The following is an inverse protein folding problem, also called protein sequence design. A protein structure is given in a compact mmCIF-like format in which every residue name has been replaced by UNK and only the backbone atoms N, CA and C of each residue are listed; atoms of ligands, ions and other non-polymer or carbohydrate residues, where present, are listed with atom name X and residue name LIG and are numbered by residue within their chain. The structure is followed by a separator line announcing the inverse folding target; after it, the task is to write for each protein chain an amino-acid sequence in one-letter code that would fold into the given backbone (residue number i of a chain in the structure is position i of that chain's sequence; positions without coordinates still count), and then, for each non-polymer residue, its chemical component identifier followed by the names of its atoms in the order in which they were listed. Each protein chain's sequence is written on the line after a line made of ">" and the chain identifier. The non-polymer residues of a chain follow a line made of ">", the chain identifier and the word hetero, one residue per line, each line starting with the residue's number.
data_IF_770641621522
#
_entry.id   IF_770641621522
#
_cell.length_a   1.000
_cell.length_b   1.000
_cell.length_c   1.000
_cell.angle_alpha   90.00
_cell.angle_beta   90.00
_cell.angle_gamma   90.00
#
_symmetry.space_group_name_H-M   'P 1'
#
loop_
_entity.id
_entity.type
_entity.pdbx_description
1 polymer ?
#
# COMPACT_ATOMS: atom_id res chain seq x y z
N UNK A 1 -3.66 -36.90 -3.58
CA UNK A 1 -2.46 -36.87 -2.61
C UNK A 1 -1.69 -35.78 -2.57
N UNK A 2 -1.46 -35.48 -0.95
CA UNK A 2 -0.17 -34.24 -0.59
C UNK A 2 -1.95 -32.62 -0.15
N UNK A 3 -1.89 -32.43 0.70
CA UNK A 3 -1.06 -32.08 2.22
C UNK A 3 -1.92 -32.96 3.58
N UNK A 4 -1.31 -34.14 3.91
CA UNK A 4 -0.81 -34.43 5.56
C UNK A 4 0.43 -33.56 5.68
N UNK A 5 0.25 -32.57 6.21
CA UNK A 5 1.87 -32.16 6.35
C UNK A 5 1.22 -31.41 8.61
N UNK A 6 1.48 -32.45 9.20
CA UNK A 6 1.72 -31.78 10.38
C UNK A 6 2.17 -30.29 10.71
N UNK A 7 0.99 -29.22 11.11
CA UNK A 7 1.66 -28.38 11.31
C UNK A 7 1.88 -28.19 13.11
N UNK A 8 1.75 -28.98 13.71
CA UNK A 8 2.22 -28.69 15.08
C UNK A 8 3.80 -28.26 15.69
N UNK A 9 4.64 -29.21 14.77
CA UNK A 9 6.48 -28.90 15.16
C UNK A 9 6.42 -27.35 15.58
N UNK A 10 5.97 -27.07 13.97
CA UNK A 10 6.85 -25.59 13.61
C UNK A 10 6.01 -24.10 14.27
N UNK A 11 4.42 -24.24 14.73
CA UNK A 11 4.08 -23.29 15.71
C UNK A 11 4.91 -23.70 17.34
N UNK A 12 4.89 -25.22 17.98
CA UNK A 12 5.51 -25.20 18.97
C UNK A 12 7.09 -24.62 19.48
N UNK A 13 7.68 -24.86 18.02
CA UNK A 13 8.90 -24.25 18.85
C UNK A 13 8.74 -22.77 18.50
N UNK A 14 7.75 -22.21 17.43
CA UNK A 14 7.76 -20.78 17.56
C UNK A 14 7.48 -20.06 19.06
N UNK A 15 6.44 -20.87 19.81
CA UNK A 15 5.97 -20.31 21.18
C UNK A 15 7.43 -20.66 21.94
N UNK A 16 8.28 -21.24 21.59
CA UNK A 16 9.73 -20.99 22.83
C UNK A 16 10.65 -20.01 22.67
N UNK A 17 10.65 -19.65 20.64
CA UNK A 17 12.13 -19.22 20.21
C UNK A 17 11.07 -17.20 19.85
N UNK A 18 9.88 -17.83 19.91
CA UNK A 18 9.24 -16.33 19.27
C UNK A 18 9.29 -16.19 17.89
N UNK A 19 10.04 -17.08 17.17
CA UNK A 19 10.49 -16.76 15.33
C UNK A 19 9.49 -17.72 14.77
N UNK A 20 8.37 -17.55 14.09
CA UNK A 20 7.81 -18.38 12.75
C UNK A 20 8.12 -17.89 11.81
N UNK A 21 8.79 -18.94 11.34
CA UNK A 21 9.33 -19.09 9.54
C UNK A 21 8.93 -20.31 9.23
N UNK A 22 7.97 -19.96 8.09
CA UNK A 22 7.25 -21.04 7.08
C UNK A 22 8.12 -20.30 5.33
N UNK A 23 8.90 -20.48 5.30
CA UNK A 23 9.15 -20.77 3.19
C UNK A 23 8.82 -21.42 2.75
N UNK A 24 8.80 -20.88 0.95
CA UNK A 24 8.52 -22.10 0.25
C UNK A 24 7.71 -23.55 0.56
N UNK A 25 6.81 -23.21 0.86
CA UNK A 25 5.82 -24.18 1.21
C UNK A 25 5.01 -24.39 0.70
N UNK A 26 4.37 -23.44 -0.62
CA UNK A 26 3.04 -23.04 -1.21
C UNK A 26 1.76 -22.40 0.03
N UNK A 27 1.85 -22.70 0.75
CA UNK A 27 1.10 -21.82 2.17
C UNK A 27 0.02 -20.81 1.22
N UNK A 28 -1.07 -20.81 1.31
CA UNK A 28 -1.91 -19.83 0.73
C UNK A 28 -2.71 -18.87 1.99
N UNK A 29 -2.50 -19.67 3.11
CA UNK A 29 -3.33 -18.62 4.61
C UNK A 29 -2.31 -19.16 5.41
N UNK A 30 -1.90 -17.98 6.42
CA UNK A 30 -1.32 -18.35 7.53
C UNK A 30 -1.98 -18.96 8.58
N UNK A 31 -1.80 -20.07 9.48
CA UNK A 31 -2.14 -21.04 10.29
C UNK A 31 -2.64 -20.30 11.53
N UNK A 32 -3.71 -20.56 12.16
CA UNK A 32 -4.44 -19.84 13.40
C UNK A 32 -3.90 -20.08 14.49
N UNK A 33 -2.68 -20.71 14.55
CA UNK A 33 -1.97 -21.68 15.76
C UNK A 33 -1.26 -20.07 16.14
N UNK A 34 -0.77 -19.76 14.90
CA UNK A 34 0.93 -18.06 14.70
C UNK A 34 0.22 -17.79 15.42
N UNK A 35 -1.06 -16.65 15.29
CA UNK A 35 -1.76 -15.86 16.03
C UNK A 35 -2.32 -16.34 17.51
N UNK A 36 -1.77 -17.39 18.09
CA UNK A 36 -1.83 -17.69 19.63
C UNK A 36 -0.60 -17.35 20.24
N UNK A 37 0.76 -17.29 19.34
CA UNK A 37 1.91 -16.99 20.40
C UNK A 37 2.33 -15.39 20.66
N UNK A 38 1.50 -15.27 21.60
CA UNK A 38 1.72 -13.93 22.61
C UNK A 38 3.02 -13.20 22.20
N UNK A 39 4.01 -14.10 21.92
CA UNK A 39 5.23 -13.54 22.34
C UNK A 39 6.01 -13.69 20.86
N UNK A 40 5.39 -13.80 20.13
CA UNK A 40 6.17 -14.14 18.72
C UNK A 40 6.58 -12.58 18.21
N UNK A 41 7.92 -12.21 17.63
CA UNK A 41 8.83 -11.23 17.80
C UNK A 41 9.28 -11.38 16.00
N UNK A 42 9.23 -12.58 15.94
CA UNK A 42 9.65 -12.89 13.90
C UNK A 42 8.35 -13.60 13.57
N UNK A 43 8.01 -13.06 12.87
CA UNK A 43 7.04 -13.41 11.25
C UNK A 43 8.05 -13.82 10.32
N UNK A 44 7.79 -14.67 9.53
CA UNK A 44 8.72 -15.15 8.02
C UNK A 44 8.02 -15.91 7.75
N UNK A 45 6.71 -15.63 6.61
CA UNK A 45 5.81 -16.17 5.19
C UNK A 45 6.46 -15.24 4.24
N UNK A 46 7.72 -15.12 3.88
CA UNK A 46 7.84 -15.07 2.39
C UNK A 46 8.11 -16.45 1.62
N UNK A 47 7.96 -16.25 0.27
CA UNK A 47 7.84 -17.20 -0.62
C UNK A 47 6.93 -18.59 -0.71
N UNK A 48 5.65 -17.66 -0.10
CA UNK A 48 4.09 -18.74 -0.45
C UNK A 48 3.59 -17.91 -1.48
N UNK A 49 2.08 -18.34 -1.21
CA UNK A 49 1.37 -17.94 -2.55
C UNK A 49 0.09 -17.66 -1.32
N UNK A 50 0.22 -16.98 -0.77
CA UNK A 50 -0.43 -15.60 0.21
C UNK A 50 -1.24 -14.81 -0.44
N UNK A 51 -2.70 -15.32 -0.79
CA UNK A 51 -3.38 -14.56 -0.79
C UNK A 51 -3.62 -12.87 -0.62
N UNK A 52 -3.83 -13.08 0.65
CA UNK A 52 -4.06 -11.76 1.66
C UNK A 52 -3.49 -12.72 3.25
N UNK A 53 -3.13 -11.39 3.78
CA UNK A 53 -2.64 -11.60 5.09
C UNK A 53 -3.95 -10.74 6.40
N UNK A 54 -4.03 -11.92 7.42
CA UNK A 54 -5.46 -11.75 7.75
C UNK A 54 -5.55 -10.49 9.07
N UNK A 55 -6.31 -9.77 9.30
CA UNK A 55 -6.48 -9.22 10.35
C UNK A 55 -5.91 -9.90 11.81
N UNK A 56 -6.34 -10.59 11.88
CA UNK A 56 -5.44 -11.35 13.37
C UNK A 56 -4.24 -11.08 13.61
N UNK A 57 -3.64 -10.43 12.39
CA UNK A 57 -1.90 -10.31 12.74
C UNK A 57 -1.88 -9.16 13.57
N UNK A 58 -2.99 -8.15 14.26
CA UNK A 58 -2.76 -7.45 14.88
C UNK A 58 -3.15 -7.60 16.73
N UNK A 59 -3.54 -9.43 16.59
CA UNK A 59 -2.66 -9.90 18.43
C UNK A 59 -1.51 -9.79 18.45
N UNK A 60 -0.58 -10.15 17.62
CA UNK A 60 1.28 -10.14 17.41
C UNK A 60 1.56 -8.57 17.95
N UNK A 61 1.20 -8.26 19.39
CA UNK A 61 1.44 -6.81 19.39
C UNK A 61 3.12 -6.55 19.98
N UNK A 62 4.13 -8.11 20.32
CA UNK A 62 5.34 -7.90 20.23
C UNK A 62 5.84 -8.12 18.79
N UNK A 63 5.27 -8.15 17.60
CA UNK A 63 5.95 -8.66 16.60
C UNK A 63 6.92 -7.16 16.69
N UNK A 64 8.52 -7.54 15.96
CA UNK A 64 9.26 -6.58 15.77
C UNK A 64 9.46 -7.06 13.88
N UNK A 65 9.18 -7.68 13.41
CA UNK A 65 9.72 -8.27 11.88
C UNK A 65 8.65 -9.01 11.50
N UNK A 66 8.10 -8.28 10.52
CA UNK A 66 7.32 -9.05 9.72
C UNK A 66 7.48 -9.50 7.64
N UNK A 67 8.00 -10.54 7.79
CA UNK A 67 8.61 -11.04 6.30
C UNK A 67 7.32 -11.25 5.38
N UNK A 68 6.44 -10.89 4.31
CA UNK A 68 5.98 -11.94 3.44
C UNK A 68 6.46 -11.54 1.96
N UNK A 69 7.68 -11.33 2.10
CA UNK A 69 7.51 -11.44 0.43
C UNK A 69 7.69 -12.54 -0.44
N UNK A 70 7.91 -12.24 -1.60
CA UNK A 70 7.50 -13.14 -2.82
C UNK A 70 6.31 -13.58 -2.34
N UNK A 71 5.20 -13.18 -2.43
CA UNK A 71 3.67 -13.68 -2.16
C UNK A 71 2.96 -13.18 -3.24
N UNK A 72 1.15 -13.61 -3.11
CA UNK A 72 0.46 -12.82 -4.21
C UNK A 72 -0.55 -11.96 -3.58
N UNK A 73 0.08 -11.63 -2.56
CA UNK A 73 -0.63 -9.75 -1.75
C UNK A 73 -1.28 -8.89 -2.53
N UNK A 74 -2.41 -8.56 -2.86
CA UNK A 74 -3.04 -7.36 -3.50
C UNK A 74 -2.97 -5.68 -2.63
N UNK A 75 -3.25 -6.60 -1.63
CA UNK A 75 -2.94 -5.18 -0.41
C UNK A 75 -2.76 -5.71 0.65
N UNK A 76 -2.01 -4.41 1.97
CA UNK A 76 -1.83 -4.62 3.01
C UNK A 76 -3.19 -4.37 4.05
N UNK A 77 -3.62 -5.22 5.28
CA UNK A 77 -4.50 -4.70 6.03
C UNK A 77 -4.43 -3.81 7.13
N UNK A 78 -4.88 -3.07 7.23
CA UNK A 78 -4.62 -1.70 7.99
C UNK A 78 -4.45 -2.62 9.52
N UNK A 79 -4.55 -3.79 9.95
CA UNK A 79 -4.16 -4.34 10.99
C UNK A 79 -2.91 -4.70 10.95
N UNK A 80 -1.77 -4.63 10.06
CA UNK A 80 -0.19 -4.37 10.48
C UNK A 80 -0.14 -3.10 10.97
N UNK A 81 -0.82 -1.99 10.65
CA UNK A 81 -0.60 -0.88 10.91
C UNK A 81 -0.82 -0.57 12.95
N UNK A 82 -1.29 -1.44 13.44
CA UNK A 82 -2.16 -1.53 14.74
C UNK A 82 -0.20 -2.17 15.36
N UNK A 83 0.63 -3.07 14.88
CA UNK A 83 1.73 -3.63 15.88
C UNK A 83 2.66 -2.71 15.50
N UNK A 84 2.80 -1.79 16.91
CA UNK A 84 3.11 -0.92 17.53
C UNK A 84 4.85 -0.84 17.58
N UNK A 85 5.20 -2.42 18.23
CA UNK A 85 6.58 -3.03 18.27
C UNK A 85 7.32 -3.12 16.48
N UNK A 86 6.35 -2.68 15.77
CA UNK A 86 7.06 -3.22 14.36
C UNK A 86 8.83 -2.65 13.90
N UNK A 87 9.25 -3.27 13.77
CA UNK A 87 10.95 -2.21 13.50
C UNK A 87 11.48 -2.97 11.93
N UNK A 88 10.63 -3.90 11.07
CA UNK A 88 10.74 -3.85 10.37
C UNK A 88 9.80 -4.71 9.20
N UNK A 89 9.46 -4.45 8.34
CA UNK A 89 8.39 -4.87 7.65
C UNK A 89 8.95 -4.92 6.08
N UNK A 90 8.97 -6.41 5.49
CA UNK A 90 9.27 -6.60 4.15
C UNK A 90 8.35 -7.42 3.70
N UNK A 91 7.71 -6.75 2.69
CA UNK A 91 6.53 -7.20 1.65
C UNK A 91 6.97 -6.77 0.06
N UNK A 92 7.84 -7.39 -0.18
CA UNK A 92 8.46 -7.00 -1.45
C UNK A 92 8.00 -8.61 -2.48
N UNK A 93 7.99 -8.17 -3.58
CA UNK A 93 7.75 -9.08 -4.38
C UNK A 93 6.09 -9.65 -4.80
N UNK A 94 5.65 -8.72 -4.37
CA UNK A 94 4.05 -8.90 -4.06
C UNK A 94 3.02 -8.44 -5.13
N UNK A 95 1.65 -8.41 -5.14
CA UNK A 95 0.73 -7.31 -6.21
C UNK A 95 0.08 -5.93 -5.03
N UNK A 96 0.82 -5.32 -4.39
CA UNK A 96 0.51 -4.11 -3.35
C UNK A 96 0.23 -3.39 -4.68
N UNK A 97 -0.99 -2.62 -4.72
CA UNK A 97 -1.36 -1.26 -5.48
C UNK A 97 -1.45 -0.16 -4.48
N UNK A 98 -1.74 -0.19 -2.98
CA UNK A 98 -1.49 -0.05 -2.07
C UNK A 98 -1.11 -0.03 -0.78
N UNK A 99 -0.09 0.72 -0.46
CA UNK A 99 0.11 0.55 1.41
C UNK A 99 -0.97 1.45 2.04
N UNK A 100 -1.91 0.66 3.25
CA UNK A 100 -2.96 1.61 4.05
C UNK A 100 -2.36 2.91 4.73
N UNK A 101 -3.23 3.47 5.08
CA UNK A 101 -2.63 5.24 5.00
C UNK A 101 -2.62 5.31 6.71
N UNK A 102 -2.96 4.43 7.42
CA UNK A 102 -2.59 4.07 8.83
C UNK A 102 -0.93 3.73 9.37
N UNK A 103 -0.43 3.35 8.13
CA UNK A 103 1.32 2.79 8.04
C UNK A 103 2.06 4.11 8.99
N UNK A 104 1.68 5.14 8.82
CA UNK A 104 2.52 6.08 9.97
C UNK A 104 2.10 5.77 11.36
N UNK A 105 1.52 5.35 11.78
CA UNK A 105 0.98 4.95 12.90
C UNK A 105 1.89 3.97 13.72
N UNK A 106 3.41 3.74 12.82
CA UNK A 106 4.35 2.52 13.31
C UNK A 106 5.59 2.94 13.33
N UNK A 107 5.47 3.90 14.81
CA UNK A 107 6.80 5.02 15.30
C UNK A 107 7.80 4.21 15.41
N UNK A 108 7.92 2.80 15.47
CA UNK A 108 9.18 2.55 15.27
C UNK A 108 9.67 1.59 14.55
N UNK A 109 8.91 1.76 13.44
CA UNK A 109 9.68 1.13 12.03
C UNK A 109 10.96 1.64 11.44
N UNK A 110 11.64 1.00 11.68
CA UNK A 110 13.33 1.39 10.77
C UNK A 110 13.42 0.78 9.60
N UNK A 111 13.05 0.09 9.11
CA UNK A 111 13.14 -0.57 7.60
C UNK A 111 12.25 -0.72 7.07
N UNK A 112 11.77 -0.52 5.80
CA UNK A 112 10.68 -0.64 5.34
C UNK A 112 10.65 -1.12 3.91
N UNK A 113 10.48 -2.74 3.55
CA UNK A 113 11.02 -2.69 2.01
C UNK A 113 9.53 -3.62 1.43
N UNK A 114 8.93 -2.37 0.01
CA UNK A 114 8.07 -2.85 -0.51
C UNK A 114 8.90 -3.26 -2.23
N UNK A 115 9.70 -3.17 -2.36
CA UNK A 115 9.97 -3.76 -4.01
C UNK A 115 9.68 -4.59 -4.55
N UNK A 116 9.54 -4.12 -5.75
CA UNK A 116 8.44 -5.19 -6.46
C UNK A 116 7.43 -5.06 -6.41
N UNK A 117 6.50 -4.42 -6.39
CA UNK A 117 4.99 -4.03 -6.53
C UNK A 117 4.59 -3.37 -7.00
N UNK A 118 3.24 -3.09 -7.16
CA UNK A 118 2.50 -2.08 -8.07
C UNK A 118 2.48 -0.90 -7.92
N UNK A 119 2.95 -0.31 -6.66
CA UNK A 119 2.31 1.64 -5.65
C UNK A 119 2.32 2.12 -6.97
N UNK A 120 1.43 2.68 -7.12
CA UNK A 120 1.10 4.38 -7.63
C UNK A 120 1.36 5.28 -6.95
N UNK A 121 1.66 5.24 -5.05
CA UNK A 121 1.94 6.51 -4.46
C UNK A 121 2.24 5.73 -3.21
N UNK A 122 3.00 6.66 -2.35
CA UNK A 122 3.34 6.13 -1.01
C UNK A 122 2.15 7.17 -0.20
N UNK A 123 1.65 6.63 0.68
CA UNK A 123 0.93 7.46 1.68
C UNK A 123 1.37 8.76 2.29
N UNK A 124 0.85 9.81 2.46
CA UNK A 124 1.15 10.68 2.87
C UNK A 124 1.60 10.56 4.84
N UNK A 125 0.66 9.59 5.23
CA UNK A 125 1.30 9.22 6.87
C UNK A 125 2.70 8.57 7.11
N UNK A 126 2.93 8.07 6.05
CA UNK A 126 4.23 7.23 6.05
C UNK A 126 5.77 8.47 6.57
N UNK A 127 5.57 9.65 6.36
CA UNK A 127 6.09 11.00 6.83
C UNK A 127 5.95 11.14 8.42
N UNK A 128 5.47 10.38 8.91
CA UNK A 128 5.04 10.00 10.07
C UNK A 128 6.17 9.11 10.95
N UNK A 129 6.88 8.47 10.20
CA UNK A 129 7.56 7.78 10.51
C UNK A 129 9.33 7.81 10.87
N UNK A 130 8.57 8.55 12.10
CA UNK A 130 10.34 9.37 12.54
C UNK A 130 11.72 8.39 13.09
N UNK A 131 10.94 6.74 12.81
CA UNK A 131 12.44 5.98 13.27
C UNK A 131 12.71 5.50 12.12
N UNK A 132 12.39 6.00 10.50
CA UNK A 132 12.41 4.95 9.51
C UNK A 132 13.88 5.49 9.04
N UNK A 133 14.93 4.62 8.53
CA UNK A 133 16.34 4.54 8.42
C UNK A 133 15.96 3.60 6.67
N UNK A 134 16.05 3.28 6.72
CA UNK A 134 15.67 2.29 5.35
C UNK A 134 14.42 1.84 4.48
N UNK A 135 14.44 2.84 3.39
CA UNK A 135 13.15 2.74 2.50
C UNK A 135 13.82 1.79 1.56
N UNK A 136 12.64 1.04 1.05
CA UNK A 136 13.30 0.47 -0.20
C UNK A 136 11.65 0.21 -0.95
N UNK A 137 11.85 0.87 -2.12
CA UNK A 137 10.34 1.15 -2.61
C UNK A 137 11.02 0.88 -4.43
N UNK A 138 11.82 0.27 -4.71
CA UNK A 138 12.29 0.63 -5.88
C UNK A 138 11.56 -0.85 -7.11
N UNK A 139 11.28 -0.30 -8.05
CA UNK A 139 10.73 -1.20 -9.29
C UNK A 139 9.19 -1.24 -8.79
N UNK A 140 8.51 0.04 -8.67
CA UNK A 140 7.23 0.31 -8.32
C UNK A 140 6.30 1.21 -9.32
N UNK A 141 5.26 2.02 -9.32
CA UNK A 141 4.78 2.67 -10.07
C UNK A 141 4.62 4.21 -9.56
N UNK A 142 5.40 4.47 -8.70
CA UNK A 142 5.73 5.71 -8.18
C UNK A 142 5.40 6.53 -9.06
N UNK A 143 4.52 7.58 -9.02
CA UNK A 143 4.26 8.72 -9.69
C UNK A 143 5.22 10.00 -9.42
N UNK A 144 4.86 9.94 -8.24
CA UNK A 144 5.42 11.70 -7.21
C UNK A 144 5.33 10.94 -5.68
N UNK A 145 5.95 11.34 -5.06
CA UNK A 145 6.67 10.96 -3.54
C UNK A 145 5.29 12.26 -2.75
N UNK A 146 5.16 11.67 -1.31
CA UNK A 146 4.51 12.47 -0.70
C UNK A 146 5.10 13.76 -0.45
N UNK A 147 4.59 15.19 -0.17
CA UNK A 147 5.08 15.93 0.16
C UNK A 147 5.84 16.32 1.18
N UNK A 148 5.56 15.85 2.20
CA UNK A 148 6.04 15.42 3.50
C UNK A 148 7.40 13.98 3.85
N UNK A 149 7.76 13.84 2.76
CA UNK A 149 8.65 12.73 2.32
C UNK A 149 10.26 13.28 2.65
N UNK A 150 10.41 14.81 2.87
CA UNK A 150 11.73 15.38 3.17
C UNK A 150 11.78 15.21 4.52
N UNK A 151 10.30 15.43 5.36
CA UNK A 151 10.36 15.12 7.07
C UNK A 151 10.91 14.30 7.09
N UNK A 152 11.38 13.08 6.82
CA UNK A 152 12.10 11.84 7.01
C UNK A 152 12.98 11.98 7.75
N UNK A 153 13.63 12.58 8.57
CA UNK A 153 14.86 12.96 9.08
C UNK A 153 15.85 11.71 9.42
N UNK A 154 15.27 10.51 10.03
CA UNK A 154 15.33 9.63 10.18
C UNK A 154 16.62 8.79 8.99
N UNK A 155 15.87 9.38 7.93
CA UNK A 155 15.76 8.44 6.71
C UNK A 155 17.80 8.49 6.26
N UNK A 156 18.49 7.33 6.13
CA UNK A 156 19.74 7.32 5.66
C UNK A 156 19.73 6.21 4.71
N UNK A 157 19.19 5.68 4.15
CA UNK A 157 18.69 5.30 3.03
C UNK A 157 17.49 5.06 2.20
N UNK A 158 17.23 5.34 0.98
CA UNK A 158 15.99 5.22 0.14
C UNK A 158 16.13 4.90 -1.61
N UNK A 159 15.80 3.63 -1.61
CA UNK A 159 15.71 3.64 -3.03
C UNK A 159 14.53 3.36 -3.59
N UNK A 160 14.61 4.13 -4.59
CA UNK A 160 13.31 4.35 -5.39
C UNK A 160 13.43 4.35 -6.85
N UNK A 161 14.21 3.53 -7.30
CA UNK A 161 15.07 3.14 -8.26
C UNK A 161 13.87 2.79 -9.67
N UNK A 162 13.78 2.51 -10.47
CA UNK A 162 12.87 1.64 -11.17
C UNK A 162 11.38 2.32 -10.89
N UNK A 163 11.12 3.23 -10.36
CA UNK A 163 9.64 4.09 -10.63
C UNK A 163 9.56 5.08 -11.58
N UNK A 164 8.49 5.75 -11.88
CA UNK A 164 8.04 6.64 -13.11
C UNK A 164 8.21 8.02 -12.16
N UNK A 165 9.03 8.06 -11.07
CA UNK A 165 8.98 9.64 -10.47
C UNK A 165 9.88 10.66 -11.40
N UNK A 166 8.89 11.67 -11.74
CA UNK A 166 9.78 12.84 -12.61
C UNK A 166 9.97 12.11 -14.48
N UNK A 167 8.64 11.27 -15.01
CA UNK A 167 8.45 11.06 -16.05
C UNK A 167 6.65 11.69 -16.30
N UNK A 168 6.89 12.30 -17.14
CA UNK A 168 5.66 13.07 -17.40
C UNK A 168 5.07 13.90 -16.76
N UNK A 169 4.50 15.48 -16.38
CA UNK A 169 4.61 16.23 -17.31
C UNK A 169 2.90 15.87 -18.84
N UNK A 170 2.16 16.21 -19.00
CA UNK A 170 1.39 15.95 -20.16
C UNK A 170 -0.29 15.13 -19.26
N UNK A 171 -1.17 15.75 -18.70
CA UNK A 171 -1.89 16.99 -19.07
C UNK A 171 -2.82 17.22 -17.79
N UNK A 172 -2.61 18.70 -17.79
CA UNK A 172 -3.77 19.73 -17.01
C UNK A 172 -4.85 19.34 -17.59
N UNK A 173 -5.43 18.49 -16.26
CA UNK A 173 -7.23 18.77 -16.13
C UNK A 173 -7.21 20.25 -16.80
N UNK A 174 -7.51 20.49 -17.78
CA UNK A 174 -8.31 21.90 -18.23
C UNK A 174 -9.52 21.36 -18.52
N UNK A 175 -10.30 21.28 -17.32
CA UNK A 175 -11.68 21.01 -17.28
C UNK A 175 -12.19 22.50 -17.58
N UNK A 176 -12.36 22.45 -18.94
CA UNK A 176 -12.89 23.89 -19.54
C UNK A 176 -14.74 22.94 -19.32
N UNK A 177 -15.38 23.05 -18.57
CA UNK A 177 -16.72 23.41 -19.04
C UNK A 177 -17.27 23.91 -20.34
N UNK A 178 -17.13 23.03 -21.86
CA UNK A 178 -17.75 23.13 -22.98
C UNK A 178 -19.02 22.14 -22.91
N UNK A 179 -19.96 23.01 -22.64
CA UNK A 179 -21.56 22.97 -22.39
C UNK A 179 -21.78 23.78 -23.67
N UNK A 180 -22.02 23.06 -24.79
CA UNK A 180 -22.77 23.72 -26.04
C UNK A 180 -23.59 22.95 -25.68
N UNK A 181 -24.62 24.11 -25.68
CA UNK A 181 -26.36 23.56 -26.07
C UNK A 181 -27.18 24.60 -26.74
N UNK A 182 -26.89 24.55 -27.90
CA UNK A 182 -28.03 25.12 -29.01
C UNK A 182 -28.52 23.71 -30.04
N UNK A 183 -29.49 23.88 -30.62
CA UNK A 183 -31.17 23.92 -30.37
C UNK A 183 -32.14 23.23 -30.63
N UNK A 184 -33.47 23.26 -29.97
CA UNK A 184 -34.09 23.75 -31.71
C UNK A 184 -35.50 24.54 -31.17
N UNK A 185 -35.58 25.36 -32.29
CA UNK A 185 -36.45 26.17 -32.65
C UNK A 185 -37.78 26.05 -31.77
N UNK A 186 -38.50 26.86 -31.59
CA UNK A 186 -39.76 27.77 -31.63
C UNK A 186 -39.92 29.24 -32.20
N UNK A 187 -40.10 29.45 -33.39
CA UNK A 187 -41.02 30.57 -34.07
C UNK A 187 -42.79 30.13 -33.38
N UNK A 188 -43.58 31.07 -33.59
CA UNK A 188 -43.33 32.64 -34.36
C UNK A 188 -44.09 34.16 -34.16
N UNK A 189 -43.97 34.47 -34.65
CA UNK A 189 -45.00 35.88 -34.92
C UNK A 189 -45.26 36.49 -33.99
N UNK A 190 -44.56 38.39 -34.00
CA UNK A 190 -45.31 39.40 -34.36
C UNK A 190 -44.65 40.55 -34.30
N UNK A 191 -44.80 41.19 -35.72
CA UNK A 191 -44.17 42.93 -36.11
C UNK A 191 -43.87 43.89 -35.07
N UNK A 192 -42.89 44.57 -36.01
CA UNK A 192 -43.69 45.85 -36.89
C UNK A 192 -42.59 46.00 -37.46
N UNK A 193 -43.02 46.75 -38.63
CA UNK A 193 -42.10 46.73 -39.72
C UNK A 193 -41.57 48.87 -38.92
N UNK A 194 -40.34 48.90 -39.15
CA UNK A 194 -39.92 50.56 -39.80
C UNK A 194 -40.51 51.22 -41.03
N UNK A 195 -41.29 52.41 -41.22
CA UNK A 195 -41.75 52.68 -42.27
C UNK A 195 -40.86 54.05 -41.79
N UNK A 196 -40.16 54.46 -43.17
CA UNK A 196 -39.43 55.51 -43.06
C UNK A 196 -40.26 56.73 -43.83
N UNK A 197 -40.80 58.25 -43.42
CA UNK A 197 -41.28 58.95 -44.38
C UNK A 197 -41.25 60.62 -43.68
N UNK A 198 -40.95 61.57 -44.29
CA UNK A 198 -41.32 63.11 -44.30
C UNK A 198 -41.57 63.35 -43.15
N UNK A 199 -41.04 64.49 -42.76
CA UNK A 199 -40.91 66.03 -42.67
C UNK A 199 -40.25 67.09 -42.40
#
# INVERSE_FOLDING_TARGET
>A
MGASSSQPDRADMAEKTGVYAQRDSGLTAIPEKVFAIANLRTLDVSQNKLLKLPDKVRVLGKLKTLHADDNKLPDLPDSVCQLKELQSLSVSHNALVALPEALGALSKLKTLVVSHNRLAALPESMCALVSLSQLDASANMLSALPAGFGALAALAAADLSNNQIGGETIQAHSTQPSLRASPPSRSPRAQSCLAASMD
#
